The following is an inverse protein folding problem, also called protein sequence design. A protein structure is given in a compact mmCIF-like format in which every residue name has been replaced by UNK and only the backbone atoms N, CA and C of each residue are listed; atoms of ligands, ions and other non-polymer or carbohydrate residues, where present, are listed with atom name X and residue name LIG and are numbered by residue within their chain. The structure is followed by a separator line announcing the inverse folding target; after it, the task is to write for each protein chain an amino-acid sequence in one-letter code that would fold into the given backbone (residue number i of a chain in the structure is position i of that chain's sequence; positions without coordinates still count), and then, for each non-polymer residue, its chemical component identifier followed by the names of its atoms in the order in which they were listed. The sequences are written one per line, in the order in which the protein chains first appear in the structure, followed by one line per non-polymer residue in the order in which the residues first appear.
data_IF_776774160868
#
_entry.id   IF_776774160868
#
_cell.length_a   1.000
_cell.length_b   1.000
_cell.length_c   1.000
_cell.angle_alpha   90.00
_cell.angle_beta   90.00
_cell.angle_gamma   90.00
#
_symmetry.space_group_name_H-M   'P 1'
#
loop_
_entity.id
_entity.type
_entity.pdbx_description
1 polymer ?
#
# COMPACT_ATOMS: atom_id res chain seq x y z
N UNK A 1 7.76 61.73 -43.94
CA UNK A 1 7.62 62.11 -42.27
C UNK A 1 7.15 60.60 -42.34
N UNK A 2 8.00 60.02 -41.42
CA UNK A 2 8.00 59.14 -40.76
C UNK A 2 8.12 58.44 -39.36
N UNK A 3 6.82 58.57 -38.83
CA UNK A 3 6.58 57.96 -37.41
C UNK A 3 7.05 56.94 -36.45
N UNK A 4 8.07 57.00 -35.65
CA UNK A 4 8.88 56.22 -35.59
C UNK A 4 8.69 55.32 -34.08
N UNK A 5 7.83 54.28 -34.03
CA UNK A 5 7.03 53.78 -32.97
C UNK A 5 7.65 53.09 -31.88
N UNK A 6 9.31 53.29 -31.67
CA UNK A 6 9.45 53.15 -30.60
C UNK A 6 9.79 53.17 -29.47
N UNK A 7 9.41 53.99 -28.50
CA UNK A 7 9.72 55.05 -27.19
C UNK A 7 8.52 54.05 -26.05
N UNK A 8 7.20 53.64 -26.66
CA UNK A 8 6.75 53.14 -25.52
C UNK A 8 6.60 51.24 -25.15
N UNK A 9 7.82 50.79 -25.61
CA UNK A 9 8.17 49.16 -24.41
C UNK A 9 9.37 49.12 -23.79
N UNK A 10 9.69 50.39 -23.22
CA UNK A 10 10.69 50.70 -22.09
C UNK A 10 10.18 50.46 -20.76
N UNK A 11 8.85 50.60 -20.76
CA UNK A 11 8.23 50.14 -19.29
C UNK A 11 7.41 49.08 -18.83
N UNK A 12 6.95 48.10 -20.22
CA UNK A 12 6.93 47.10 -19.35
C UNK A 12 7.94 45.89 -18.81
N UNK A 13 8.88 45.94 -19.01
CA UNK A 13 10.36 45.47 -18.62
C UNK A 13 10.46 45.38 -16.92
N UNK A 14 10.38 46.61 -16.70
CA UNK A 14 10.80 47.30 -15.05
C UNK A 14 9.03 46.72 -14.41
N UNK A 15 8.05 46.82 -15.13
CA UNK A 15 6.80 46.47 -14.34
C UNK A 15 6.28 45.06 -14.38
N UNK A 16 7.13 44.15 -15.27
CA UNK A 16 6.76 42.87 -15.36
C UNK A 16 7.53 42.33 -14.07
N UNK A 17 9.18 42.82 -14.19
CA UNK A 17 9.75 42.37 -12.86
C UNK A 17 9.27 42.73 -11.52
N UNK A 18 8.69 44.19 -11.27
CA UNK A 18 8.32 44.56 -10.44
C UNK A 18 6.98 43.25 -9.75
N UNK A 19 6.07 43.49 -11.12
CA UNK A 19 4.71 42.40 -10.51
C UNK A 19 5.40 40.88 -10.33
N UNK A 20 6.40 40.28 -10.81
CA UNK A 20 7.07 39.25 -10.46
C UNK A 20 7.01 38.89 -9.12
N UNK A 21 8.12 40.28 -8.84
CA UNK A 21 9.21 40.26 -7.10
C UNK A 21 7.46 40.53 -6.37
N UNK A 22 6.47 40.94 -6.42
CA UNK A 22 5.46 41.39 -5.75
C UNK A 22 4.62 40.31 -5.43
N UNK A 23 4.33 39.28 -6.79
CA UNK A 23 4.01 38.08 -6.68
C UNK A 23 4.41 37.04 -5.77
N UNK A 24 5.72 36.75 -5.76
CA UNK A 24 7.03 35.85 -5.22
C UNK A 24 6.61 36.29 -3.82
N UNK A 25 7.60 37.32 -3.80
CA UNK A 25 6.59 38.01 -1.91
C UNK A 25 5.71 37.64 -1.16
N UNK A 26 4.50 37.85 -2.26
CA UNK A 26 3.03 37.74 -1.43
C UNK A 26 2.82 35.82 -1.25
N UNK A 27 3.34 35.55 -2.32
CA UNK A 27 2.98 33.98 -2.07
C UNK A 27 4.28 33.26 -1.18
N UNK A 28 5.06 33.82 -1.17
CA UNK A 28 6.33 33.60 0.82
C UNK A 28 5.55 33.90 1.31
N UNK A 29 4.98 35.24 1.61
CA UNK A 29 4.39 35.73 2.99
C UNK A 29 2.99 35.17 3.20
N UNK A 30 2.68 34.23 2.15
CA UNK A 30 1.29 33.15 2.09
C UNK A 30 1.74 32.19 2.78
N UNK A 31 2.78 31.20 2.07
CA UNK A 31 3.50 29.78 2.68
C UNK A 31 3.50 29.96 4.34
N UNK A 32 2.42 29.16 4.10
CA UNK A 32 2.19 28.45 5.80
C UNK A 32 3.57 27.80 6.18
N UNK A 33 3.88 28.27 6.90
CA UNK A 33 5.49 27.72 7.77
C UNK A 33 4.91 26.37 8.55
N UNK A 34 5.75 25.65 7.52
CA UNK A 34 5.71 23.90 8.28
C UNK A 34 5.93 24.15 9.97
N UNK A 35 4.85 23.51 10.89
CA UNK A 35 4.92 23.17 12.48
C UNK A 35 6.27 22.30 12.25
N UNK A 36 7.61 23.03 12.81
CA UNK A 36 8.59 22.22 12.90
C UNK A 36 8.51 21.03 14.14
N UNK A 37 7.93 19.73 14.50
CA UNK A 37 8.14 18.95 15.59
C UNK A 37 8.71 18.47 16.21
N UNK A 38 10.05 18.68 15.24
CA UNK A 38 11.36 18.40 16.14
C UNK A 38 12.90 18.06 14.82
N UNK A 39 13.65 18.08 15.21
CA UNK A 39 15.14 17.69 14.80
C UNK A 39 16.21 17.16 16.00
N UNK A 40 16.85 16.21 15.09
CA UNK A 40 17.40 15.15 16.18
C UNK A 40 18.39 14.52 14.92
N UNK A 41 19.65 14.27 15.80
CA UNK A 41 20.60 13.39 15.06
C UNK A 41 20.54 12.12 14.88
N UNK A 42 20.86 11.22 13.90
CA UNK A 42 20.17 9.36 14.23
C UNK A 42 21.97 8.40 14.43
N UNK A 43 21.99 8.60 15.48
CA UNK A 43 23.24 8.10 15.99
C UNK A 43 23.32 6.74 16.27
N UNK A 44 22.28 5.67 16.66
CA UNK A 44 21.94 4.48 17.18
C UNK A 44 20.46 4.39 16.99
N UNK A 45 19.59 5.17 16.22
CA UNK A 45 18.19 5.01 16.69
C UNK A 45 17.99 6.66 17.34
N UNK A 46 16.53 6.66 16.84
CA UNK A 46 15.76 8.02 17.48
C UNK A 46 14.49 7.87 17.14
N UNK A 47 13.71 8.76 18.31
CA UNK A 47 12.09 8.80 17.97
C UNK A 47 12.02 10.44 18.38
N UNK A 48 11.54 11.08 17.81
CA UNK A 48 11.03 12.64 17.20
C UNK A 48 9.54 12.14 17.75
N UNK A 49 8.82 12.83 19.14
CA UNK A 49 7.62 13.19 19.48
C UNK A 49 6.71 14.20 19.42
N UNK A 50 5.66 14.54 18.98
CA UNK A 50 5.02 15.43 19.09
C UNK A 50 4.09 15.98 20.37
N UNK A 51 4.27 17.27 21.12
CA UNK A 51 3.34 17.27 21.87
C UNK A 51 1.66 17.58 21.96
N UNK A 52 1.35 17.50 20.45
CA UNK A 52 -0.07 17.52 20.11
C UNK A 52 -0.85 16.46 20.18
N UNK A 53 -1.98 17.05 20.97
CA UNK A 53 -2.98 15.31 21.46
C UNK A 53 -3.26 14.72 20.40
N UNK A 54 -3.71 15.61 19.72
CA UNK A 54 -4.87 15.39 18.09
C UNK A 54 -3.44 14.53 17.25
N UNK A 55 -3.68 13.19 16.98
CA UNK A 55 -3.08 12.76 15.56
C UNK A 55 -3.36 13.46 14.49
N UNK A 56 -1.85 14.10 13.62
CA UNK A 56 -1.84 14.65 12.46
C UNK A 56 -2.07 13.28 11.32
N UNK A 57 -2.72 13.43 10.54
CA UNK A 57 -2.71 12.56 9.29
C UNK A 57 -1.61 12.63 8.14
N UNK A 58 -1.26 14.50 8.64
CA UNK A 58 -0.18 15.06 7.26
C UNK A 58 0.80 15.42 7.93
N UNK A 59 2.06 14.84 7.68
CA UNK A 59 3.42 15.37 8.56
C UNK A 59 4.28 14.71 6.92
N UNK A 60 5.53 15.57 7.66
CA UNK A 60 6.44 15.10 6.47
C UNK A 60 7.87 14.91 7.62
N UNK A 61 8.70 13.54 7.04
CA UNK A 61 9.83 13.09 7.60
C UNK A 61 10.70 13.26 6.68
N UNK A 62 12.05 14.96 7.04
CA UNK A 62 13.25 14.35 6.31
C UNK A 62 14.21 13.78 7.07
N UNK A 63 15.05 13.15 6.15
CA UNK A 63 16.49 12.50 6.55
C UNK A 63 17.36 12.58 5.42
N UNK A 64 18.46 13.62 6.33
CA UNK A 64 19.77 14.31 5.63
C UNK A 64 21.11 13.30 5.62
N UNK A 65 21.03 12.31 5.07
CA UNK A 65 22.30 11.19 5.42
C UNK A 65 23.31 12.30 5.07
N UNK A 66 24.33 11.68 5.95
CA UNK A 66 25.84 12.35 6.33
C UNK A 66 26.53 12.07 4.63
N UNK A 67 27.23 13.22 4.28
CA UNK A 67 27.71 13.11 3.01
C UNK A 67 28.79 12.19 2.87
N UNK A 68 29.60 12.10 4.36
CA UNK A 68 30.86 11.04 4.39
C UNK A 68 30.39 9.32 4.31
N UNK A 69 28.81 9.30 4.44
CA UNK A 69 28.66 7.63 4.15
C UNK A 69 29.29 7.10 2.28
N UNK A 70 30.03 5.88 2.98
CA UNK A 70 30.53 5.47 1.19
C UNK A 70 28.50 4.41 0.58
N UNK A 71 28.24 4.82 -0.13
CA UNK A 71 27.58 4.22 -0.99
C UNK A 71 27.80 2.84 -0.82
N UNK A 72 26.52 1.90 -0.66
CA UNK A 72 25.57 2.20 -0.20
C UNK A 72 24.95 2.33 0.43
N UNK A 73 25.93 2.80 1.31
CA UNK A 73 25.10 2.85 3.00
C UNK A 73 24.45 1.72 3.95
N UNK A 74 24.27 1.82 4.92
CA UNK A 74 23.80 0.76 6.18
C UNK A 74 22.22 0.89 5.65
N UNK A 75 21.69 -0.40 6.12
CA UNK A 75 19.79 0.39 6.06
C UNK A 75 19.44 0.72 7.02
N UNK A 76 18.42 1.28 7.21
CA UNK A 76 17.28 2.42 7.81
C UNK A 76 16.34 1.97 7.63
N UNK A 77 15.60 2.44 8.62
CA UNK A 77 14.08 2.29 8.64
C UNK A 77 13.38 3.94 9.11
N UNK A 78 12.93 4.44 8.27
CA UNK A 78 12.00 5.61 8.83
C UNK A 78 10.90 4.95 9.25
N UNK A 79 10.12 5.42 10.56
CA UNK A 79 8.63 5.01 10.77
C UNK A 79 7.83 6.21 11.45
N UNK A 80 6.35 6.30 11.40
CA UNK A 80 5.94 6.53 12.22
C UNK A 80 5.37 5.90 13.11
N UNK A 81 4.88 6.45 14.36
CA UNK A 81 4.50 5.70 15.59
C UNK A 81 5.89 5.49 16.58
N UNK A 82 6.05 5.04 17.62
CA UNK A 82 6.74 5.12 18.70
C UNK A 82 8.08 4.80 18.81
N UNK A 83 7.92 3.53 17.63
CA UNK A 83 8.83 2.69 17.52
C UNK A 83 8.37 1.90 15.53
N UNK A 84 9.62 0.84 15.25
CA UNK A 84 8.95 -0.01 14.16
C UNK A 84 7.52 -0.78 14.72
N UNK A 85 6.82 -1.33 13.68
CA UNK A 85 5.82 -1.86 13.99
C UNK A 85 4.59 -0.90 14.30
N UNK A 86 4.55 0.18 14.46
CA UNK A 86 3.51 1.45 14.90
C UNK A 86 3.67 2.01 13.10
N UNK A 87 2.13 2.15 12.55
CA UNK A 87 1.91 2.96 11.55
C UNK A 87 2.88 2.54 9.96
N UNK A 88 3.24 3.42 9.53
CA UNK A 88 4.14 3.32 8.15
C UNK A 88 5.25 3.18 8.16
N UNK A 89 6.20 2.66 7.50
CA UNK A 89 7.47 2.73 7.47
C UNK A 89 7.91 2.63 6.41
N UNK A 90 9.01 2.96 6.38
CA UNK A 90 9.79 3.24 4.68
C UNK A 90 11.30 3.17 5.25
N UNK A 91 11.76 1.54 4.22
CA UNK A 91 12.44 0.54 4.70
C UNK A 91 13.71 1.13 3.58
N UNK A 92 15.08 1.46 3.92
CA UNK A 92 16.19 1.56 2.73
C UNK A 92 16.93 -0.25 2.73
N UNK A 93 16.90 -0.36 1.64
CA UNK A 93 17.44 -1.83 1.47
C UNK A 93 18.95 -1.66 0.17
N UNK A 94 20.21 -0.91 1.24
CA UNK A 94 21.04 -0.89 0.33
C UNK A 94 21.95 -2.14 -0.94
N UNK A 95 21.54 -3.25 -0.68
CA UNK A 95 21.97 -4.49 -1.42
C UNK A 95 20.84 -4.54 -2.67
N UNK A 96 19.84 -3.97 -2.99
CA UNK A 96 19.03 -3.35 -3.75
C UNK A 96 19.11 -1.94 -4.50
N UNK A 97 19.91 -0.81 -3.59
CA UNK A 97 19.16 0.40 -3.87
C UNK A 97 17.65 0.97 -3.92
N UNK A 98 17.10 -0.09 -2.93
CA UNK A 98 15.72 -0.23 -3.38
C UNK A 98 14.84 0.43 -1.87
N UNK A 99 14.11 1.11 -1.87
CA UNK A 99 12.82 1.78 -1.12
C UNK A 99 11.84 0.67 -1.42
N UNK A 100 10.92 0.40 0.10
CA UNK A 100 9.72 -0.31 0.46
C UNK A 100 8.99 0.78 1.24
N UNK A 101 7.83 0.44 0.81
CA UNK A 101 6.87 1.90 2.20
C UNK A 101 5.67 0.12 2.19
N UNK A 102 6.10 -0.01 3.89
CA UNK A 102 4.86 -0.94 4.65
C UNK A 102 3.77 -0.16 5.44
N UNK A 103 2.86 -0.56 5.57
CA UNK A 103 2.09 -0.52 6.84
C UNK A 103 2.30 -1.38 7.98
N UNK A 104 2.29 -1.36 9.27
CA UNK A 104 2.31 -2.00 10.49
C UNK A 104 0.70 -1.84 11.09
N UNK A 105 0.73 -3.00 11.73
CA UNK A 105 1.82 -4.66 12.29
C UNK A 105 1.16 -5.26 11.22
N UNK A 106 0.21 -5.31 10.54
CA UNK A 106 0.10 -6.52 9.35
C UNK A 106 1.16 -6.83 8.22
N UNK A 107 2.29 -5.41 8.21
CA UNK A 107 3.64 -5.50 6.82
C UNK A 107 2.93 -5.33 5.48
N UNK A 108 2.06 -4.88 5.15
CA UNK A 108 1.18 -4.67 3.83
C UNK A 108 2.21 -3.94 3.42
N UNK A 109 2.60 -4.22 2.20
CA UNK A 109 3.59 -3.85 1.33
C UNK A 109 2.77 -2.77 0.63
N UNK A 110 2.92 -1.42 0.74
CA UNK A 110 2.46 -0.39 -0.05
C UNK A 110 2.86 0.06 -1.16
N UNK A 111 4.73 -0.20 -1.45
CA UNK A 111 4.91 0.23 -2.25
C UNK A 111 6.36 -0.01 -2.15
N UNK A 112 6.74 0.12 -3.64
CA UNK A 112 8.56 -0.39 -4.11
C UNK A 112 8.83 0.83 -5.30
N UNK A 113 10.12 1.10 -4.70
CA UNK A 113 11.07 1.74 -6.04
C UNK A 113 12.25 1.52 -5.86
N UNK A 114 13.16 1.72 -7.35
CA UNK A 114 14.29 1.05 -7.18
C UNK A 114 15.33 2.52 -7.68
N UNK A 115 16.21 3.14 -6.85
CA UNK A 115 17.31 3.93 -7.38
C UNK A 115 18.40 3.34 -8.38
N UNK A 116 19.21 4.55 -8.76
CA UNK A 116 20.35 4.11 -9.37
C UNK A 116 21.54 4.39 -8.51
N UNK A 117 21.45 5.20 -7.16
CA UNK A 117 22.33 4.82 -6.26
C UNK A 117 21.66 5.04 -4.86
N UNK A 118 22.50 5.50 -3.44
CA UNK A 118 21.98 5.92 -2.08
C UNK A 118 21.70 7.01 -2.70
N UNK A 119 20.41 7.91 -1.45
CA UNK A 119 20.17 9.23 -1.53
C UNK A 119 20.93 9.42 -0.81
N UNK A 120 20.86 11.03 -1.04
CA UNK A 120 21.84 11.94 0.04
C UNK A 120 20.57 12.73 0.92
N UNK A 121 19.21 13.01 0.47
CA UNK A 121 18.26 13.20 1.09
C UNK A 121 17.01 12.43 0.54
N UNK A 122 15.97 12.12 2.04
CA UNK A 122 15.27 11.06 1.76
C UNK A 122 14.14 12.41 2.48
N UNK A 123 13.17 12.51 1.70
CA UNK A 123 11.29 12.96 2.35
C UNK A 123 10.38 11.70 2.16
N UNK A 124 10.08 11.47 3.52
CA UNK A 124 8.95 10.39 3.62
C UNK A 124 7.52 11.56 4.26
N UNK A 125 6.58 11.57 2.85
CA UNK A 125 5.31 12.16 3.51
C UNK A 125 4.36 11.39 3.77
N UNK A 126 3.14 11.75 4.38
CA UNK A 126 2.09 11.18 4.58
C UNK A 126 0.98 12.61 4.23
N UNK A 127 -0.06 12.46 3.37
CA UNK A 127 -1.70 13.49 3.39
C UNK A 127 -2.30 12.46 3.34
N UNK A 128 -3.22 12.74 4.29
CA UNK A 128 -4.49 11.38 4.36
C UNK A 128 -4.18 10.20 3.95
N UNK A 129 -4.77 9.60 3.15
CA UNK A 129 -4.46 8.28 2.88
C UNK A 129 -3.05 7.93 1.67
N UNK A 130 -2.38 9.23 1.33
CA UNK A 130 -1.15 9.36 0.31
C UNK A 130 -0.21 9.30 1.07
N UNK A 131 1.04 8.32 0.50
CA UNK A 131 2.39 8.69 0.85
C UNK A 131 3.02 8.31 -0.28
N UNK A 132 3.77 9.29 -0.07
CA UNK A 132 5.24 9.72 -1.24
C UNK A 132 6.45 9.72 -0.14
N UNK A 133 7.59 9.48 -1.25
CA UNK A 133 8.84 9.49 -1.40
C UNK A 133 9.64 10.18 -2.08
N UNK A 134 9.99 11.13 -1.99
CA UNK A 134 11.23 11.60 -2.48
C UNK A 134 12.30 11.88 -2.22
N UNK A 135 13.43 11.48 -3.21
CA UNK A 135 14.73 11.01 -3.00
C UNK A 135 15.47 12.42 -4.00
N UNK A 136 16.69 12.66 -2.91
CA UNK A 136 17.55 13.79 -3.63
C UNK A 136 16.44 14.53 -4.34
N UNK A 137 15.26 15.42 -3.62
CA UNK A 137 14.17 16.75 -4.50
C UNK A 137 13.29 15.29 -5.72
N UNK A 138 13.90 13.97 -6.10
CA UNK A 138 12.99 13.70 -7.23
C UNK A 138 12.01 12.86 -5.98
N UNK A 139 11.05 12.98 -6.66
CA UNK A 139 9.73 11.95 -6.30
C UNK A 139 9.93 10.48 -6.96
N UNK A 140 10.25 9.35 -6.69
CA UNK A 140 10.44 8.39 -6.58
C UNK A 140 9.32 7.19 -6.34
N UNK A 141 8.50 7.35 -5.36
CA UNK A 141 7.62 6.31 -5.01
C UNK A 141 6.20 7.54 -4.71
N UNK A 142 5.09 6.81 -5.18
CA UNK A 142 3.89 7.19 -4.52
C UNK A 142 2.84 6.48 -4.22
N UNK A 143 2.08 5.90 -2.73
CA UNK A 143 1.23 5.16 -2.91
C UNK A 143 -0.02 5.88 -1.97
N UNK A 144 -1.08 4.77 -2.42
CA UNK A 144 -2.52 5.06 -1.73
C UNK A 144 -2.53 4.30 -0.76
N UNK A 145 -2.61 4.61 0.26
CA UNK A 145 -3.88 3.56 1.71
C UNK A 145 -4.96 3.68 1.74
N UNK A 146 -6.28 3.55 1.52
CA UNK A 146 -7.64 3.80 1.58
C UNK A 146 -8.04 3.85 3.17
N UNK A 147 -7.74 2.06 3.80
CA UNK A 147 -7.45 1.99 4.96
C UNK A 147 -6.85 3.01 5.77
N UNK A 148 -5.66 3.68 5.75
CA UNK A 148 -5.08 4.63 6.72
C UNK A 148 -4.39 3.70 7.41
N UNK A 149 -2.91 4.49 8.06
CA UNK A 149 -2.28 3.60 9.55
C UNK A 149 -3.49 3.10 10.70
N UNK A 150 -3.32 1.17 11.11
CA UNK A 150 -4.48 1.81 11.98
C UNK A 150 -4.24 2.15 13.03
N UNK A 151 -5.88 3.21 13.09
CA UNK A 151 -5.79 3.72 14.73
C UNK A 151 -5.90 3.34 15.87
N UNK A 152 -4.10 2.62 16.11
CA UNK A 152 -4.72 2.12 17.79
C UNK A 152 -5.73 2.40 18.52
N UNK A 153 -7.14 1.82 18.89
CA UNK A 153 -7.76 2.53 20.00
C UNK A 153 -6.84 2.53 21.37
N UNK A 154 -5.55 1.22 21.37
CA UNK A 154 -4.98 1.38 22.72
C UNK A 154 -4.16 3.08 23.00
N UNK A 155 -4.14 3.89 21.91
CA UNK A 155 -2.93 5.12 21.84
C UNK A 155 -4.24 6.07 22.69
N UNK A 156 -5.42 6.00 22.45
CA UNK A 156 -6.62 6.81 23.10
C UNK A 156 -6.28 6.54 24.41
N UNK A 157 -6.62 5.34 25.15
CA UNK A 157 -6.37 5.40 26.30
C UNK A 157 -5.13 5.27 27.05
N UNK A 158 -3.35 5.42 26.50
CA UNK A 158 -2.62 6.11 27.11
C UNK A 158 -2.26 7.28 26.89
N UNK A 159 -2.88 8.31 26.44
CA UNK A 159 -2.51 9.45 26.21
C UNK A 159 -1.65 9.78 25.30
N UNK A 160 -1.16 9.10 24.11
CA UNK A 160 -0.14 8.46 23.03
C UNK A 160 -0.01 9.51 22.01
N UNK A 161 1.35 10.61 22.58
CA UNK A 161 1.89 11.56 21.65
C UNK A 161 2.01 10.94 20.37
N UNK A 162 1.82 11.18 19.37
CA UNK A 162 2.63 11.29 18.17
C UNK A 162 3.53 10.94 17.61
N UNK A 163 4.32 10.15 17.22
CA UNK A 163 5.89 10.05 16.95
C UNK A 163 6.12 9.39 15.76
N UNK A 164 7.33 9.49 15.19
CA UNK A 164 8.05 9.29 14.14
C UNK A 164 9.67 9.15 14.65
N UNK A 165 10.30 8.19 13.41
CA UNK A 165 11.82 8.12 14.44
C UNK A 165 12.44 7.40 12.76
N UNK A 166 13.91 7.55 13.18
CA UNK A 166 14.57 6.38 12.05
C UNK A 166 15.52 5.53 13.15
N UNK A 167 15.28 3.97 12.59
CA UNK A 167 16.22 3.03 12.98
C UNK A 167 16.88 2.73 12.02
N UNK A 168 18.51 3.29 12.19
CA UNK A 168 19.60 2.35 11.22
C UNK A 168 19.72 0.72 12.07
N UNK A 169 20.30 0.18 11.47
CA UNK A 169 20.98 -0.70 11.23
C UNK A 169 22.47 -0.89 11.74
N UNK A 170 23.18 0.30 10.89
CA UNK A 170 24.53 0.32 12.17
C UNK A 170 24.25 2.08 12.29
N UNK A 171 26.08 2.64 12.32
CA UNK A 171 26.46 3.85 12.50
C UNK A 171 25.98 4.71 10.91
N UNK A 172 24.92 5.62 11.15
CA UNK A 172 24.62 6.81 10.51
C UNK A 172 25.24 8.23 10.48
N UNK A 173 26.42 8.35 10.82
CA UNK A 173 27.76 9.61 11.46
C UNK A 173 26.63 10.45 11.73
N UNK A 174 27.12 11.79 10.83
CA UNK A 174 25.97 13.48 11.09
C UNK A 174 24.89 13.01 10.54
N UNK A 175 24.16 12.15 10.45
CA UNK A 175 22.74 11.98 9.43
C UNK A 175 22.11 12.19 10.64
N UNK A 176 20.94 13.34 9.88
CA UNK A 176 19.92 13.90 10.60
C UNK A 176 18.49 13.54 10.40
N UNK A 177 17.62 13.62 11.57
CA UNK A 177 16.21 13.89 10.92
C UNK A 177 15.30 15.11 11.41
N UNK A 178 14.26 15.73 10.44
CA UNK A 178 13.50 16.21 11.08
C UNK A 178 11.92 15.90 10.50
N UNK A 179 11.05 16.37 11.42
CA UNK A 179 10.16 16.01 11.27
C UNK A 179 9.01 17.26 11.10
N UNK A 180 7.88 17.08 10.39
CA UNK A 180 7.11 18.21 10.54
C UNK A 180 5.51 17.94 10.43
N UNK A 181 5.11 18.51 11.21
CA UNK A 181 3.48 18.36 10.75
C UNK A 181 2.59 19.59 9.73
N UNK A 182 1.97 18.98 8.92
CA UNK A 182 1.53 19.73 7.86
C UNK A 182 0.02 20.07 7.55
N UNK A 183 -0.45 19.66 8.56
CA UNK A 183 -2.16 19.99 9.08
C UNK A 183 -2.48 21.54 9.23
N UNK A 184 -1.28 22.53 9.25
CA UNK A 184 -2.31 23.65 9.32
C UNK A 184 -1.35 23.98 7.79
N UNK A 185 -0.93 23.59 6.96
CA UNK A 185 -0.68 23.92 5.52
C UNK A 185 -1.70 24.20 5.06
N UNK A 186 -1.67 25.21 4.01
CA UNK A 186 -2.65 25.29 3.22
C UNK A 186 -2.51 24.30 1.65
N UNK A 187 -3.19 23.19 1.15
CA UNK A 187 -3.15 22.74 0.09
C UNK A 187 -2.73 23.11 -1.47
N UNK A 188 -2.55 24.40 -1.45
CA UNK A 188 -2.13 25.26 -2.39
C UNK A 188 -1.03 25.00 -2.70
N UNK A 189 -0.08 24.74 -1.80
CA UNK A 189 1.46 24.74 -2.35
C UNK A 189 2.25 23.85 -2.05
N UNK A 190 1.35 22.52 -2.11
CA UNK A 190 1.86 21.24 -2.19
C UNK A 190 1.30 20.52 -3.67
N UNK A 191 -0.03 21.03 -4.15
CA UNK A 191 -0.42 20.96 -5.66
C UNK A 191 0.42 20.48 -6.78
N UNK A 192 1.52 20.75 -6.49
CA UNK A 192 2.65 21.07 -8.16
C UNK A 192 3.04 19.63 -8.08
N UNK A 193 2.70 18.40 -7.64
CA UNK A 193 3.14 17.15 -7.42
C UNK A 193 2.75 16.25 -6.97
N UNK A 194 1.46 16.46 -6.45
CA UNK A 194 0.39 15.04 -5.77
C UNK A 194 -1.06 15.58 -6.52
N UNK A 195 -1.28 14.37 -7.04
CA UNK A 195 -3.00 14.50 -7.39
C UNK A 195 -3.51 15.21 -6.82
N UNK A 196 -4.51 16.09 -7.20
CA UNK A 196 -4.92 17.41 -6.63
C UNK A 196 -5.71 16.77 -5.39
N UNK A 197 -5.03 16.81 -4.38
CA UNK A 197 -6.15 16.88 -3.31
C UNK A 197 -7.29 17.41 -2.75
N UNK A 198 -6.89 18.83 -3.45
CA UNK A 198 -8.15 19.92 -3.87
C UNK A 198 -9.44 19.01 -4.68
N UNK A 199 -9.13 17.80 -5.21
CA UNK A 199 -10.50 17.48 -6.10
C UNK A 199 -11.30 16.35 -4.75
N UNK A 200 -12.41 17.19 -4.28
CA UNK A 200 -13.61 16.93 -3.64
C UNK A 200 -13.70 15.36 -3.84
N UNK A 201 -13.84 14.99 -5.23
CA UNK A 201 -14.64 13.73 -5.68
C UNK A 201 -13.43 12.68 -5.73
N UNK A 202 -11.79 12.99 -5.67
CA UNK A 202 -11.26 12.05 -4.97
C UNK A 202 -11.63 11.99 -3.74
N UNK A 203 -11.58 12.14 -3.04
CA UNK A 203 -11.58 12.62 -1.70
C UNK A 203 -13.15 11.36 -1.45
N UNK A 204 -13.85 12.66 -1.94
CA UNK A 204 -15.23 11.01 -1.82
C UNK A 204 -15.11 9.66 -2.52
N UNK A 205 -14.37 9.57 -3.81
CA UNK A 205 -13.95 8.64 -3.95
C UNK A 205 -13.07 7.05 -2.83
N UNK A 206 -12.14 7.93 -2.36
CA UNK A 206 -11.58 7.10 -1.35
C UNK A 206 -12.02 6.69 0.05
N UNK A 207 -13.08 7.47 0.19
CA UNK A 207 -13.98 7.52 1.24
C UNK A 207 -15.09 6.41 1.18
N UNK A 208 -15.66 6.26 0.06
CA UNK A 208 -16.12 5.38 -0.50
C UNK A 208 -15.42 3.97 -0.78
N UNK A 209 -14.33 3.68 -1.12
CA UNK A 209 -13.78 2.57 -1.21
C UNK A 209 -13.07 2.22 0.07
N UNK A 210 -12.56 2.97 1.19
CA UNK A 210 -12.40 2.69 2.22
C UNK A 210 -13.56 2.27 2.88
N UNK A 211 -14.90 2.51 2.44
CA UNK A 211 -16.08 2.04 3.65
C UNK A 211 -16.50 0.64 2.53
N UNK A 212 -15.54 0.31 1.55
CA UNK A 212 -16.25 -0.89 0.97
C UNK A 212 -14.74 -1.81 1.66
N UNK A 213 -13.59 -1.63 1.93
CA UNK A 213 -12.66 -2.40 2.29
C UNK A 213 -12.97 -2.94 4.11
N UNK A 214 -13.88 -1.71 4.86
CA UNK A 214 -13.80 -1.82 6.09
C UNK A 214 -15.14 -2.41 6.35
N UNK A 215 -16.06 -2.60 5.46
CA UNK A 215 -17.35 -3.65 5.50
C UNK A 215 -17.18 -5.04 5.69
N UNK A 216 -17.88 -5.38 6.82
CA UNK A 216 -17.39 -6.46 7.49
C UNK A 216 -18.79 -7.28 6.46
N UNK A 217 -18.16 -8.29 5.63
CA UNK A 217 -19.33 -8.83 4.81
C UNK A 217 -20.03 -10.21 5.57
N UNK A 218 -19.88 -10.71 6.67
CA UNK A 218 -20.41 -11.49 7.93
C UNK A 218 -21.58 -11.09 8.85
N UNK A 219 -21.18 -9.74 9.09
CA UNK A 219 -22.29 -8.99 9.34
C UNK A 219 -23.37 -7.85 8.99
N UNK A 220 -22.86 -7.40 7.56
CA UNK A 220 -23.65 -6.83 6.76
C UNK A 220 -25.01 -7.36 5.79
N UNK A 221 -25.78 -6.61 5.47
CA UNK A 221 -26.60 -7.58 4.92
C UNK A 221 -26.18 -7.42 3.20
N UNK A 222 -26.44 -8.39 2.39
CA UNK A 222 -26.21 -8.55 0.86
C UNK A 222 -26.47 -7.21 0.07
N UNK A 223 -27.98 -6.33 0.38
CA UNK A 223 -28.07 -5.23 0.28
C UNK A 223 -27.69 -3.80 0.45
N UNK A 224 -26.94 -3.92 1.99
CA UNK A 224 -26.23 -2.94 2.31
C UNK A 224 -25.06 -3.35 1.64
N UNK A 225 -24.20 -4.38 1.61
CA UNK A 225 -22.83 -4.92 0.47
C UNK A 225 -23.10 -4.36 -0.92
N UNK A 226 -24.06 -4.21 -1.76
CA UNK A 226 -24.63 -4.04 -2.97
C UNK A 226 -24.23 -2.53 -3.12
N UNK A 227 -25.52 -1.84 -2.52
CA UNK A 227 -24.86 -0.57 -2.12
C UNK A 227 -23.71 0.36 -1.54
N UNK A 228 -22.73 -0.09 -0.92
CA UNK A 228 -21.31 0.32 -0.48
C UNK A 228 -20.51 0.48 -1.51
N UNK A 229 -21.01 -1.03 -2.63
CA UNK A 229 -20.01 -1.03 -3.78
C UNK A 229 -20.13 -0.44 -5.02
N UNK A 230 -21.23 -0.06 -5.21
CA UNK A 230 -22.12 0.43 -6.03
C UNK A 230 -22.06 1.84 -6.04
N UNK A 231 -22.42 2.82 -4.47
CA UNK A 231 -21.87 3.81 -4.33
C UNK A 231 -20.01 4.39 -4.45
N UNK A 232 -19.40 3.56 -4.11
CA UNK A 232 -17.84 3.28 -4.55
C UNK A 232 -17.42 3.60 -6.02
N UNK A 233 -18.14 2.43 -6.99
CA UNK A 233 -17.92 2.02 -8.32
C UNK A 233 -18.58 3.89 -9.42
N UNK A 234 -19.23 4.10 -8.72
CA UNK A 234 -19.92 5.63 -9.27
C UNK A 234 -19.24 6.59 -8.99
N UNK A 235 -18.76 6.55 -7.49
CA UNK A 235 -17.36 7.73 -7.07
C UNK A 235 -16.78 7.42 -8.26
N UNK A 236 -15.45 6.10 -8.02
CA UNK A 236 -15.00 6.14 -9.17
C UNK A 236 -15.14 6.08 -10.66
N UNK A 237 -16.05 6.45 -11.24
CA UNK A 237 -16.46 6.45 -12.32
C UNK A 237 -16.84 8.37 -12.75
N UNK A 238 -16.87 8.95 -11.80
CA UNK A 238 -16.78 10.46 -11.82
C UNK A 238 -15.16 10.79 -12.03
N UNK A 239 -13.95 10.37 -11.32
CA UNK A 239 -12.48 10.57 -11.90
C UNK A 239 -12.45 10.20 -12.89
N UNK A 240 -11.29 11.02 -13.98
CA UNK A 240 -10.78 10.95 -15.17
C UNK A 240 -10.29 9.63 -15.76
N UNK A 241 -10.30 8.69 -16.37
CA UNK A 241 -10.21 7.43 -16.64
C UNK A 241 -9.13 7.40 -17.22
N UNK A 242 -8.35 6.76 -16.35
CA UNK A 242 -7.04 6.44 -16.74
C UNK A 242 -6.03 7.25 -15.80
N UNK A 243 -6.92 8.17 -14.95
CA UNK A 243 -6.05 9.11 -14.11
C UNK A 243 -5.02 8.01 -12.91
N UNK A 244 -4.39 8.55 -12.53
CA UNK A 244 -4.12 7.87 -11.02
C UNK A 244 -4.55 7.23 -10.12
N UNK A 245 -5.45 8.17 -9.43
CA UNK A 245 -6.50 7.86 -8.54
C UNK A 245 -7.08 6.99 -9.02
N UNK A 246 -7.85 6.90 -10.31
CA UNK A 246 -8.56 6.03 -10.70
C UNK A 246 -8.27 4.97 -11.16
N UNK A 247 -6.86 4.58 -11.31
CA UNK A 247 -5.90 3.26 -11.62
C UNK A 247 -5.83 2.70 -10.04
N UNK A 248 -5.33 3.02 -9.25
CA UNK A 248 -5.07 2.80 -7.87
C UNK A 248 -6.44 2.06 -7.31
N UNK A 249 -7.44 3.27 -7.21
CA UNK A 249 -8.39 2.87 -6.43
C UNK A 249 -9.28 1.85 -7.40
N UNK A 250 -9.01 1.70 -8.34
CA UNK A 250 -9.77 0.25 -8.72
C UNK A 250 -9.25 -0.90 -8.40
N UNK A 251 -7.77 -1.33 -7.93
CA UNK A 251 -7.41 -2.26 -7.45
C UNK A 251 -7.61 -2.79 -6.03
N UNK A 252 -7.95 -1.18 -5.27
CA UNK A 252 -8.43 -1.17 -3.90
C UNK A 252 -9.96 -2.08 -4.37
N UNK A 253 -10.55 -1.12 -4.91
CA UNK A 253 -11.88 -1.92 -4.88
C UNK A 253 -12.14 -3.22 -5.36
N UNK A 254 -11.55 -3.80 -6.56
CA UNK A 254 -10.98 -5.40 -6.75
C UNK A 254 -11.10 -6.08 -5.39
N UNK A 255 -9.97 -5.47 -4.78
CA UNK A 255 -9.45 -6.43 -3.23
C UNK A 255 -10.88 -6.35 -2.78
N UNK A 256 -11.64 -5.36 -2.23
CA UNK A 256 -13.05 -5.75 -1.72
C UNK A 256 -13.65 -6.56 -2.33
N UNK A 257 -13.86 -7.32 -3.67
CA UNK A 257 -14.77 -7.85 -4.21
C UNK A 257 -14.34 -9.27 -3.72
N UNK A 258 -12.98 -8.98 -3.80
CA UNK A 258 -12.42 -10.69 -3.15
C UNK A 258 -12.67 -10.85 -1.99
N UNK A 259 -12.43 -10.12 -1.07
CA UNK A 259 -12.73 -9.94 0.62
C UNK A 259 -14.31 -10.58 0.38
N UNK A 260 -15.13 -10.00 -0.24
CA UNK A 260 -16.35 -10.38 -0.12
C UNK A 260 -16.69 -11.97 -0.82
N UNK A 261 -16.21 -12.11 -1.51
CA UNK A 261 -16.15 -13.92 -2.27
C UNK A 261 -15.48 -14.75 -0.49
N UNK A 262 -14.15 -14.04 -0.77
CA UNK A 262 -13.81 -14.70 0.82
C UNK A 262 -14.49 -15.14 1.68
N UNK A 263 -15.59 -14.28 2.63
CA UNK A 263 -16.28 -14.03 3.46
C UNK A 263 -17.32 -15.39 3.60
N UNK A 264 -17.81 -16.37 2.09
CA UNK A 264 -18.46 -17.35 2.77
C UNK A 264 -17.84 -18.62 2.32
N UNK A 265 -17.29 -19.47 3.08
CA UNK A 265 -15.97 -20.20 2.59
C UNK A 265 -16.34 -21.51 2.57
N UNK A 266 -17.40 -22.39 3.29
CA UNK A 266 -17.95 -23.23 3.43
C UNK A 266 -18.87 -23.84 1.94
N UNK A 267 -18.77 -23.18 1.15
CA UNK A 267 -19.47 -23.77 -0.46
C UNK A 267 -18.12 -23.62 -1.62
N UNK A 268 -18.29 -24.56 -2.40
CA UNK A 268 -17.45 -24.43 -4.04
C UNK A 268 -17.53 -23.25 -4.27
N UNK A 269 -18.86 -22.74 -4.49
CA UNK A 269 -19.35 -21.55 -5.05
C UNK A 269 -17.99 -20.24 -4.49
N UNK A 270 -18.05 -20.65 -3.13
CA UNK A 270 -17.23 -19.49 -2.33
C UNK A 270 -15.65 -19.23 -3.43
N UNK A 271 -15.16 -20.76 -3.66
CA UNK A 271 -13.92 -20.45 -4.16
C UNK A 271 -14.06 -20.77 -5.53
N UNK A 272 -14.58 -20.42 -6.43
CA UNK A 272 -15.22 -20.24 -7.65
C UNK A 272 -15.29 -18.78 -7.61
N UNK A 273 -16.18 -18.29 -7.36
CA UNK A 273 -16.00 -16.74 -7.29
C UNK A 273 -14.66 -16.35 -6.62
N UNK A 274 -14.48 -16.57 -5.72
CA UNK A 274 -12.46 -16.09 -5.40
C UNK A 274 -11.65 -16.03 -6.18
N UNK A 275 -11.76 -17.18 -7.01
CA UNK A 275 -11.10 -17.73 -8.35
C UNK A 275 -11.41 -16.15 -9.39
N UNK A 276 -12.36 -16.12 -9.79
CA UNK A 276 -12.75 -15.21 -10.88
C UNK A 276 -12.21 -13.71 -10.49
N UNK A 277 -12.52 -13.74 -9.44
CA UNK A 277 -12.13 -12.20 -8.73
C UNK A 277 -10.60 -12.21 -8.91
N UNK A 278 -9.30 -13.44 -7.94
CA UNK A 278 -8.48 -12.92 -8.31
C UNK A 278 -7.90 -13.08 -9.41
N UNK A 279 -8.41 -13.89 -10.50
CA UNK A 279 -7.77 -13.43 -11.91
C UNK A 279 -8.00 -11.78 -12.39
N UNK A 280 -9.68 -11.66 -12.20
CA UNK A 280 -9.71 -10.27 -12.86
C UNK A 280 -8.83 -9.19 -12.57
N UNK A 281 -8.33 -9.54 -10.70
CA UNK A 281 -7.15 -8.46 -9.94
C UNK A 281 -6.25 -8.66 -10.55
N UNK A 282 -5.66 -9.97 -11.04
CA UNK A 282 -4.61 -10.60 -11.93
C UNK A 282 -4.39 -9.79 -13.12
N UNK A 283 -5.32 -9.63 -13.75
CA UNK A 283 -5.18 -9.21 -14.96
C UNK A 283 -5.14 -7.43 -15.24
N UNK A 284 -5.78 -6.83 -14.12
CA UNK A 284 -6.17 -6.01 -13.90
C UNK A 284 -4.88 -5.04 -13.49
N UNK A 285 -3.45 -5.77 -12.72
CA UNK A 285 -2.42 -5.14 -12.38
C UNK A 285 -1.55 -5.91 -13.78
N UNK A 286 -1.81 -6.94 -14.52
CA UNK A 286 -0.85 -6.71 -15.27
C UNK A 286 -0.98 -5.51 -16.73
N UNK A 287 -2.31 -5.66 -16.87
CA UNK A 287 -3.02 -3.98 -17.31
C UNK A 287 -2.34 -2.82 -17.00
N UNK A 288 -2.62 -2.76 -15.67
CA UNK A 288 -2.50 -1.17 -14.85
C UNK A 288 -1.41 -1.15 -14.16
N UNK A 289 -0.22 -1.84 -13.83
CA UNK A 289 0.29 -1.96 -13.09
C UNK A 289 0.66 -0.53 -12.15
N UNK A 290 0.40 -0.73 -10.69
CA UNK A 290 0.20 0.21 -9.68
C UNK A 290 1.49 -0.47 -8.69
N UNK A 291 2.11 0.73 -7.78
CA UNK A 291 3.04 0.11 -7.01
C UNK A 291 2.65 -0.45 -5.68
N UNK A 292 1.22 -0.37 -4.84
CA UNK A 292 -0.21 -1.34 -4.23
C UNK A 292 0.16 -2.92 -4.73
N UNK A 293 0.14 -3.31 -6.14
CA UNK A 293 -0.84 -4.02 -6.98
C UNK A 293 -0.13 -5.75 -6.19
N UNK A 294 1.34 -5.46 -5.68
CA UNK A 294 1.88 -6.82 -5.53
C UNK A 294 1.78 -7.26 -3.83
N UNK A 295 1.52 -6.10 -2.79
CA UNK A 295 1.08 -6.02 -1.60
C UNK A 295 -0.17 -6.37 -1.21
N UNK A 296 -1.16 -5.97 -2.47
CA UNK A 296 -2.71 -5.99 -2.40
C UNK A 296 -3.01 -7.25 -2.47
N UNK A 297 -2.09 -8.00 -3.44
CA UNK A 297 -2.67 -9.25 -3.62
C UNK A 297 -2.12 -10.24 -2.32
N UNK A 298 -0.67 -10.02 -1.96
CA UNK A 298 -0.11 -10.38 -0.74
C UNK A 298 -0.89 -10.44 0.54
N UNK A 299 -1.81 -9.60 0.46
CA UNK A 299 -2.93 -9.01 1.98
C UNK A 299 -3.49 -10.33 1.76
N UNK A 300 -3.89 -11.07 0.83
CA UNK A 300 -4.69 -11.56 0.42
C UNK A 300 -4.40 -13.16 1.15
N UNK A 301 -3.06 -13.72 1.20
CA UNK A 301 -2.25 -14.69 1.78
C UNK A 301 -3.11 -15.88 2.96
N UNK A 302 -2.92 -14.83 4.16
CA UNK A 302 -3.60 -15.38 5.00
C UNK A 302 -4.98 -15.73 5.21
N UNK A 303 -5.83 -15.18 4.44
CA UNK A 303 -7.33 -15.45 4.38
C UNK A 303 -7.24 -16.44 3.84
N UNK A 304 -6.76 -16.54 2.13
CA UNK A 304 -6.48 -17.37 1.23
C UNK A 304 -6.04 -19.16 1.84
N UNK A 305 -5.02 -18.80 2.64
CA UNK A 305 -4.61 -20.46 3.29
C UNK A 305 -5.13 -20.80 4.60
N UNK A 306 -6.03 -19.70 5.33
CA UNK A 306 -7.14 -20.16 6.24
C UNK A 306 -8.35 -20.98 5.42
N UNK A 307 -8.44 -20.58 4.44
CA UNK A 307 -9.55 -21.02 3.82
C UNK A 307 -9.27 -22.57 3.56
N UNK A 308 -8.04 -22.48 2.67
CA UNK A 308 -7.27 -23.71 2.18
C UNK A 308 -6.89 -24.74 3.42
N UNK A 309 -7.12 -24.06 4.49
CA UNK A 309 -6.71 -25.46 5.63
C UNK A 309 -8.07 -25.71 6.65
N UNK A 310 -9.37 -24.96 6.12
CA UNK A 310 -10.07 -24.63 7.04
C UNK A 310 -10.69 -26.68 7.54
N UNK A 311 -11.15 -26.30 8.68
CA UNK A 311 -12.36 -27.95 9.02
C UNK A 311 -13.32 -27.52 8.47
N UNK A 312 -14.12 -28.15 8.18
CA UNK A 312 -15.69 -28.40 7.95
C UNK A 312 -16.51 -28.52 9.17
N UNK A 313 -17.17 -27.52 9.40
CA UNK A 313 -18.24 -27.10 10.27
C UNK A 313 -18.82 -28.57 10.71
N UNK A 314 -19.15 -29.09 9.60
CA UNK A 314 -20.17 -30.52 9.71
C UNK A 314 -19.20 -31.57 8.72
N UNK A 315 -19.87 -32.97 9.29
CA UNK A 315 -18.88 -34.10 8.74
C UNK A 315 -19.27 -33.95 7.06
N UNK A 316 -18.10 -33.76 6.35
CA UNK A 316 -18.05 -33.78 5.35
C UNK A 316 -17.37 -35.18 4.65
N UNK A 317 -17.79 -35.59 3.20
CA UNK A 317 -17.16 -36.96 2.88
C UNK A 317 -15.25 -36.24 2.73
N UNK A 318 -14.34 -37.38 2.89
CA UNK A 318 -13.42 -36.69 2.63
C UNK A 318 -12.51 -36.30 1.26
N UNK A 319 -13.28 -37.03 0.30
CA UNK A 319 -13.40 -36.23 -1.22
C UNK A 319 -13.35 -35.26 -1.18
N UNK A 320 -14.87 -34.41 -0.65
CA UNK A 320 -15.13 -33.05 -0.97
C UNK A 320 -14.23 -32.37 -0.06
N UNK A 321 -13.49 -32.21 1.06
CA UNK A 321 -12.53 -31.82 1.55
C UNK A 321 -11.42 -31.39 0.80
N UNK A 322 -11.27 -32.74 0.21
CA UNK A 322 -10.07 -32.33 -0.22
C UNK A 322 -10.22 -31.81 -1.44
N UNK A 323 -11.26 -32.00 -1.98
CA UNK A 323 -11.66 -31.12 -3.61
C UNK A 323 -11.74 -29.51 -3.66
N UNK A 324 -12.49 -29.22 -1.96
CA UNK A 324 -12.24 -27.61 -1.76
C UNK A 324 -11.05 -27.16 -1.75
N UNK A 325 -10.36 -28.25 -0.64
CA UNK A 325 -9.18 -27.66 -0.15
C UNK A 325 -8.31 -27.60 -1.41
N UNK A 326 -8.38 -28.43 -2.88
CA UNK A 326 -7.50 -28.36 -3.76
C UNK A 326 -7.90 -26.79 -4.52
N UNK A 327 -8.92 -26.43 -4.13
CA UNK A 327 -9.45 -25.24 -5.14
C UNK A 327 -8.96 -24.38 -4.57
N UNK A 328 -9.48 -24.12 -3.30
CA UNK A 328 -8.48 -22.50 -2.63
C UNK A 328 -6.83 -22.70 -2.78
N UNK A 329 -6.24 -24.13 -2.57
CA UNK A 329 -4.72 -24.12 -3.14
C UNK A 329 -4.31 -23.63 -4.19
N UNK A 330 -5.34 -23.56 -5.20
CA UNK A 330 -5.33 -23.09 -6.70
C UNK A 330 -5.48 -21.46 -6.43
N UNK A 331 -6.51 -21.12 -6.44
CA UNK A 331 -6.67 -19.66 -5.80
C UNK A 331 -5.90 -18.89 -5.43
N UNK A 332 -5.00 -19.47 -3.93
CA UNK A 332 -3.88 -18.79 -3.49
C UNK A 332 -2.56 -18.83 -3.70
N UNK A 333 -2.57 -19.83 -4.83
CA UNK A 333 -1.07 -19.83 -5.92
C UNK A 333 -1.30 -19.46 -6.85
N UNK A 334 -2.54 -18.80 -7.83
CA UNK A 334 -2.43 -17.60 -8.69
C UNK A 334 -2.59 -16.09 -8.43
N UNK A 335 -2.87 -16.21 -6.83
CA UNK A 335 -2.72 -14.75 -6.01
C UNK A 335 -1.04 -14.65 -6.07
N UNK A 336 -0.47 -16.01 -5.44
CA UNK A 336 1.05 -15.61 -4.82
C UNK A 336 2.48 -15.77 -6.59
N UNK A 337 1.18 -15.74 -7.63
CA UNK A 337 2.16 -15.77 -9.25
C UNK A 337 1.54 -14.77 -9.35
N UNK A 338 0.41 -13.81 -9.27
CA UNK A 338 0.12 -12.50 -9.62
C UNK A 338 1.27 -11.91 -8.97
N UNK A 339 0.70 -12.22 -7.47
CA UNK A 339 1.76 -11.01 -6.81
C UNK A 339 3.57 -10.89 -6.97
N UNK A 340 3.87 -12.46 -7.50
CA UNK A 340 5.47 -12.59 -7.45
C UNK A 340 5.53 -11.74 -9.18
N UNK A 341 4.75 -12.18 -10.03
CA UNK A 341 4.42 -10.82 -11.13
C UNK A 341 4.82 -9.79 -11.43
N UNK A 342 3.98 -9.14 -10.75
CA UNK A 342 4.03 -7.53 -9.95
C UNK A 342 5.24 -7.00 -9.17
N UNK A 343 5.99 -7.96 -8.36
CA UNK A 343 6.57 -7.56 -7.58
C UNK A 343 7.78 -7.03 -8.01
N UNK A 344 8.08 -5.88 -7.32
CA UNK A 344 9.65 -5.29 -8.54
C UNK A 344 10.64 -5.94 -7.50
N UNK A 345 12.17 -5.76 -8.35
CA UNK A 345 12.77 -6.10 -7.92
C UNK A 345 13.35 -5.42 -7.02
N UNK A 346 13.04 -4.75 -6.62
CA UNK A 346 12.99 -3.85 -5.37
C UNK A 346 12.33 -4.62 -3.70
N UNK A 347 11.81 -5.76 -3.96
CA UNK A 347 11.47 -6.21 -2.96
C UNK A 347 12.27 -6.82 -2.37
N UNK A 348 12.56 -7.22 -1.11
CA UNK A 348 13.79 -8.06 -0.24
C UNK A 348 13.89 -9.57 -0.78
N UNK A 349 14.73 -9.63 -0.88
CA UNK A 349 14.78 -11.24 -1.23
C UNK A 349 14.41 -12.42 -0.41
N UNK A 350 14.45 -11.82 0.92
CA UNK A 350 13.36 -12.75 1.69
C UNK A 350 11.89 -12.78 0.99
N UNK A 351 11.55 -12.03 0.73
CA UNK A 351 10.10 -12.11 0.43
C UNK A 351 9.77 -12.56 -0.82
N UNK A 352 11.02 -12.05 -1.41
CA UNK A 352 10.88 -13.19 -3.02
C UNK A 352 11.03 -14.62 -3.02
N UNK A 353 11.93 -14.76 -1.87
CA UNK A 353 11.62 -16.19 -1.85
C UNK A 353 10.70 -16.89 -1.50
N UNK A 354 9.92 -16.37 -0.65
CA UNK A 354 8.50 -16.63 0.49
C UNK A 354 7.98 -17.07 -0.44
N UNK A 355 7.48 -16.03 -1.64
CA UNK A 355 6.54 -16.14 -2.72
C UNK A 355 7.00 -17.00 -3.55
N UNK A 356 8.05 -17.65 -4.37
CA UNK A 356 8.35 -18.81 -4.50
C UNK A 356 8.64 -20.47 -4.53
N UNK A 357 8.30 -20.35 -2.75
CA UNK A 357 7.97 -20.99 -2.02
C UNK A 357 6.74 -21.83 -2.35
N UNK A 358 5.81 -20.83 -1.82
CA UNK A 358 4.20 -20.16 -1.61
C UNK A 358 3.37 -20.89 -3.30
N UNK A 359 4.52 -20.77 -4.32
CA UNK A 359 3.57 -21.03 -5.56
C UNK A 359 4.11 -22.71 -5.56
N UNK A 360 5.21 -22.99 -5.23
CA UNK A 360 5.81 -24.43 -5.34
C UNK A 360 5.10 -25.37 -4.13
N UNK A 361 4.36 -24.67 -3.35
CA UNK A 361 3.94 -25.41 -2.33
C UNK A 361 2.85 -25.76 -2.40
N UNK A 362 1.88 -24.55 -3.10
CA UNK A 362 0.35 -24.66 -3.37
C UNK A 362 0.56 -25.42 -5.38
N UNK A 363 1.67 -25.32 -5.87
CA UNK A 363 1.59 -26.44 -6.88
C UNK A 363 1.73 -28.41 -6.48
N UNK A 364 2.33 -28.57 -5.40
CA UNK A 364 2.86 -29.43 -4.61
C UNK A 364 1.44 -30.26 -4.34
N UNK A 365 0.44 -29.09 -3.75
CA UNK A 365 -0.50 -29.50 -3.16
C UNK A 365 -2.12 -29.91 -3.49
N UNK A 366 -2.15 -29.38 -4.80
CA UNK A 366 -3.08 -29.36 -5.85
C UNK A 366 -3.23 -30.28 -6.62
N UNK A 367 -2.05 -31.48 -6.17
CA UNK A 367 -1.28 -32.69 -7.14
C UNK A 367 -2.46 -33.92 -6.38
N UNK A 368 -3.08 -34.20 -7.30
CA UNK A 368 -4.31 -35.15 -6.84
C UNK A 368 -3.42 -36.68 -6.07
N UNK A 369 -3.37 -36.35 -4.70
CA UNK A 369 -3.50 -37.78 -3.93
C UNK A 369 -4.61 -38.32 -4.11
N UNK A 370 -6.03 -37.38 -4.46
CA UNK A 370 -7.37 -37.77 -4.63
C UNK A 370 -6.87 -39.19 -5.92
N UNK A 371 -6.16 -38.99 -7.18
CA UNK A 371 -6.67 -40.16 -8.01
C UNK A 371 -6.02 -41.62 -7.28
N UNK A 372 -4.77 -41.46 -6.51
CA UNK A 372 -4.39 -42.69 -5.76
C UNK A 372 -5.12 -43.16 -4.66
N UNK A 373 -6.26 -41.68 -3.84
CA UNK A 373 -6.56 -42.68 -2.73
C UNK A 373 -8.12 -43.38 -3.42
N UNK A 374 -8.49 -42.50 -4.34
CA UNK A 374 -10.02 -43.41 -5.45
C UNK A 374 -9.93 -45.01 -5.67
N UNK A 375 -8.82 -44.94 -6.85
CA UNK A 375 -7.93 -45.76 -7.18
C UNK A 375 -7.49 -47.01 -5.54
N UNK A 376 -7.32 -46.66 -4.53
CA UNK A 376 -7.03 -47.78 -3.52
C UNK A 376 -8.42 -47.97 -3.01
N UNK A 377 -9.40 -46.98 -2.71
CA UNK A 377 -10.44 -46.85 -2.38
C UNK A 377 -11.29 -47.89 -3.20
N UNK A 378 -11.51 -48.14 -4.66
CA UNK A 378 -12.13 -48.59 -5.52
C UNK A 378 -11.27 -50.14 -5.15
N UNK A 379 -9.84 -50.30 -5.17
CA UNK A 379 -9.21 -51.74 -5.54
C UNK A 379 -10.08 -52.07 -3.79
N UNK A 380 -9.74 -51.43 -2.68
CA UNK A 380 -10.18 -52.01 -1.13
C UNK A 380 -11.77 -52.48 -1.71
N UNK A 381 -12.68 -51.91 -2.17
CA UNK A 381 -14.11 -52.42 -2.29
C UNK A 381 -13.99 -53.09 -3.50
N UNK A 382 -13.78 -53.39 -4.68
CA UNK A 382 -13.26 -54.79 -5.53
C UNK A 382 -12.95 -55.94 -4.73
N UNK A 383 -11.49 -55.84 -3.78
CA UNK A 383 -11.17 -56.84 -2.74
C UNK A 383 -12.30 -57.29 -1.80
N UNK A 384 -13.39 -56.68 -1.45
CA UNK A 384 -14.08 -57.34 -0.41
C UNK A 384 -14.81 -58.67 -1.05
N UNK A 385 -14.84 -59.60 -0.49
CA UNK A 385 -15.47 -60.77 -0.67
C UNK A 385 -17.05 -61.04 -0.79
N UNK A 386 -17.65 -61.22 -1.93
CA UNK A 386 -19.07 -60.99 -2.43
C UNK A 386 -19.81 -62.21 -1.38
N UNK A 387 -20.91 -61.02 -0.18
CA UNK A 387 -21.41 -62.05 0.52
C UNK A 387 -22.06 -64.02 -0.29
N UNK A 388 -21.41 -64.62 0.44
CA UNK A 388 -22.03 -65.82 -0.12
C UNK A 388 -23.52 -66.03 -0.08
N UNK A 389 -24.53 -66.70 -1.31
CA UNK A 389 -26.12 -66.64 -1.00
C UNK A 389 -26.48 -67.29 -0.37
#
# INVERSE_FOLDING_TARGET
MAHSPHRRRRWLFPMAVAAMLAISWWAFKRMPTPTLVGHERVASGVTVTSSSSTPSADWTIHLRLDPSMKPPGQGWILHEGKQVGDGYELHWLPEKLGLQILRAPDHLLLGTSRLSRMPRTVEFVRRGPWLMVRCDAKLVLTCLDPLGAPQRDEAAASGGYQAWGCTPVGSMGDTAITVEDDRDQSDADIAADIPSEDDPREHDAVALVRQVLMTDPTKASARDIEAVFGAAAQALSQLPAGSAPHLRLRHWLALGEIQLALARPDDFEGAERASDAVDQLAMLCASEPVPEAAGILMSLFPRLAYNACFRPSYPDPPAHVLGNRSMWMRVLGAAAVAAHANASPAIGDDLQFQLRLLIHACGCLQTPAVKSLKSAADAARDAQPQPSP
#
